data_IF_094767475425
#
_entry.id   IF_094767475425
#
_cell.length_a   1.000
_cell.length_b   1.000
_cell.length_c   1.000
_cell.angle_alpha   90.00
_cell.angle_beta   90.00
_cell.angle_gamma   90.00
#
_symmetry.space_group_name_H-M   'P 1'
#
loop_
_entity.id
_entity.type
_entity.pdbx_description
1 polymer ?
#
# COMPACT_ATOMS: atom_id res chain seq x y z
N UNK A 1 -25.19 -4.53 7.47
CA UNK A 1 -25.03 -3.01 6.73
C UNK A 1 -26.55 -2.90 7.07
N UNK A 2 -27.32 -2.35 8.26
CA UNK A 2 -27.62 -1.36 8.51
C UNK A 2 -27.10 -0.14 7.78
N UNK A 3 -27.09 -0.09 6.55
CA UNK A 3 -26.12 1.54 6.36
C UNK A 3 -27.79 2.62 6.07
N UNK A 4 -26.98 3.52 6.60
CA UNK A 4 -27.83 4.96 6.61
C UNK A 4 -28.33 4.65 4.93
N UNK A 5 -29.71 3.93 4.64
CA UNK A 5 -30.22 3.64 3.69
C UNK A 5 -31.66 4.42 4.10
N UNK A 6 -31.77 5.56 2.91
CA UNK A 6 -33.43 5.92 3.07
C UNK A 6 -34.13 4.58 2.59
N UNK A 7 -35.47 4.56 3.58
CA UNK A 7 -36.35 3.61 2.87
C UNK A 7 -36.91 3.61 1.78
N UNK A 8 -37.30 5.03 1.37
CA UNK A 8 -38.05 5.32 0.16
C UNK A 8 -37.07 5.91 -0.45
N UNK A 9 -37.52 6.09 -1.80
CA UNK A 9 -36.71 6.82 -2.73
C UNK A 9 -37.63 7.64 -3.61
N UNK A 10 -37.09 8.93 -3.74
CA UNK A 10 -38.04 9.93 -4.36
C UNK A 10 -37.96 9.67 -6.16
N UNK A 11 -38.95 9.57 -6.81
CA UNK A 11 -39.03 9.35 -8.15
C UNK A 11 -39.03 11.15 -9.06
N UNK A 12 -38.53 11.46 -9.67
CA UNK A 12 -38.12 12.92 -9.89
C UNK A 12 -38.45 12.88 -11.43
N UNK A 13 -39.92 13.79 -11.23
CA UNK A 13 -40.54 14.24 -12.53
C UNK A 13 -39.71 14.38 -13.31
N UNK A 14 -39.78 14.10 -14.87
CA UNK A 14 -39.91 15.35 -16.26
C UNK A 14 -40.62 16.10 -16.73
N UNK A 15 -39.66 16.59 -17.36
CA UNK A 15 -41.10 17.51 -17.96
C UNK A 15 -42.27 16.94 -18.99
N UNK A 16 -43.24 16.90 -18.75
CA UNK A 16 -44.40 16.69 -19.38
C UNK A 16 -44.88 15.52 -18.42
N UNK A 17 -44.61 15.29 -17.44
CA UNK A 17 -44.96 14.60 -16.66
C UNK A 17 -46.44 14.84 -15.98
N UNK A 18 -47.60 14.48 -15.59
CA UNK A 18 -48.56 15.00 -15.20
C UNK A 18 -47.92 15.22 -13.18
N UNK A 19 -48.38 16.77 -12.89
CA UNK A 19 -48.01 17.40 -11.40
C UNK A 19 -49.34 16.97 -10.78
N UNK A 20 -48.42 16.06 -9.94
CA UNK A 20 -49.37 15.54 -8.54
C UNK A 20 -48.69 16.32 -7.76
N UNK A 21 -49.66 16.16 -6.05
CA UNK A 21 -49.56 17.01 -5.47
C UNK A 21 -48.16 16.72 -4.17
N UNK A 22 -47.73 15.31 -4.29
CA UNK A 22 -46.72 14.24 -4.17
C UNK A 22 -45.65 14.08 -4.87
N UNK A 23 -44.57 14.18 -4.53
CA UNK A 23 -43.04 13.22 -5.46
C UNK A 23 -43.74 12.01 -5.15
N UNK A 24 -44.05 11.14 -5.99
CA UNK A 24 -44.13 9.78 -6.12
C UNK A 24 -42.94 9.19 -5.59
N UNK A 25 -42.81 8.38 -4.52
CA UNK A 25 -41.77 7.44 -4.03
C UNK A 25 -42.11 5.75 -4.03
N UNK A 26 -40.66 5.17 -4.11
CA UNK A 26 -40.64 3.80 -4.25
C UNK A 26 -39.58 3.28 -3.19
N UNK A 27 -40.14 2.31 -2.63
CA UNK A 27 -39.00 1.62 -1.41
C UNK A 27 -38.00 0.90 -2.54
N UNK A 28 -36.94 1.28 -1.47
CA UNK A 28 -35.84 0.94 -1.79
C UNK A 28 -35.48 -0.73 -2.00
N UNK A 29 -35.15 -1.33 -2.85
CA UNK A 29 -34.79 -2.41 -3.18
C UNK A 29 -33.81 -3.08 -2.67
N UNK A 30 -33.86 -4.73 -1.99
CA UNK A 30 -32.77 -4.56 -0.73
C UNK A 30 -31.26 -5.32 -1.58
N UNK A 31 -31.37 -5.22 -2.71
CA UNK A 31 -30.57 -5.18 -3.32
C UNK A 31 -29.35 -4.38 -3.07
N UNK A 32 -29.48 -3.14 -2.71
CA UNK A 32 -28.93 -2.04 -2.14
C UNK A 32 -28.53 -2.08 -0.55
N UNK A 33 -29.03 -2.90 -0.19
CA UNK A 33 -28.51 -3.09 1.56
C UNK A 33 -27.39 -4.15 1.31
N UNK A 34 -27.28 -4.59 0.28
CA UNK A 34 -26.00 -5.86 0.27
C UNK A 34 -24.09 -5.19 0.32
N UNK A 35 -24.04 -5.92 1.56
CA UNK A 35 -22.82 -5.25 2.15
C UNK A 35 -21.72 -5.48 0.47
N UNK A 36 -21.00 -4.14 0.59
CA UNK A 36 -20.00 -3.98 -0.36
C UNK A 36 -18.83 -4.07 -0.18
N UNK A 37 -18.45 -4.96 -1.39
CA UNK A 37 -17.13 -5.92 -1.25
C UNK A 37 -16.24 -5.06 -2.84
N UNK A 38 -15.64 -4.17 -2.82
CA UNK A 38 -14.65 -4.28 -3.93
C UNK A 38 -13.59 -5.33 -4.13
N UNK A 39 -13.46 -5.83 -3.26
CA UNK A 39 -12.61 -7.36 -3.47
C UNK A 39 -12.89 -7.98 -4.50
N UNK A 40 -14.31 -8.72 -4.25
CA UNK A 40 -15.02 -9.54 -4.88
C UNK A 40 -15.25 -8.95 -6.09
N UNK A 41 -15.57 -7.41 -6.50
CA UNK A 41 -15.97 -6.95 -7.62
C UNK A 41 -14.52 -7.12 -8.72
N UNK A 42 -13.68 -6.68 -7.80
CA UNK A 42 -12.70 -6.43 -8.76
C UNK A 42 -11.99 -7.76 -9.22
N UNK A 43 -11.85 -8.72 -8.44
CA UNK A 43 -11.73 -10.39 -8.84
C UNK A 43 -12.35 -10.80 -9.29
N UNK A 44 -13.57 -10.66 -9.54
CA UNK A 44 -14.84 -11.01 -10.82
C UNK A 44 -14.81 -10.08 -12.12
N UNK A 45 -14.44 -8.85 -11.99
CA UNK A 45 -14.16 -7.91 -12.84
C UNK A 45 -12.94 -8.10 -13.73
N UNK A 46 -11.83 -8.34 -13.58
CA UNK A 46 -10.56 -9.12 -14.11
C UNK A 46 -10.83 -10.34 -14.73
N UNK A 47 -11.56 -11.44 -14.54
CA UNK A 47 -12.10 -12.35 -15.27
C UNK A 47 -13.20 -12.38 -16.16
N UNK A 48 -14.03 -11.90 -16.01
CA UNK A 48 -14.76 -11.48 -16.80
C UNK A 48 -14.38 -10.51 -17.95
N UNK A 49 -13.45 -9.92 -17.70
CA UNK A 49 -12.56 -8.95 -18.63
C UNK A 49 -11.63 -9.61 -19.39
N UNK A 50 -10.85 -10.78 -18.87
CA UNK A 50 -10.39 -11.94 -20.01
C UNK A 50 -11.39 -12.30 -20.71
N UNK A 51 -12.42 -12.40 -20.93
CA UNK A 51 -13.71 -13.72 -21.37
C UNK A 51 -13.84 -12.34 -22.85
N UNK A 52 -13.57 -11.38 -22.67
CA UNK A 52 -13.90 -10.41 -24.14
C UNK A 52 -12.40 -10.43 -25.18
N UNK A 53 -11.50 -11.11 -24.97
CA UNK A 53 -10.30 -10.96 -25.39
C UNK A 53 -9.99 -12.52 -26.78
N UNK A 54 -10.12 -11.78 -27.91
CA UNK A 54 -9.89 -12.40 -29.06
C UNK A 54 -8.37 -12.97 -29.00
N UNK A 55 -8.37 -14.54 -28.89
CA UNK A 55 -7.13 -15.45 -28.99
C UNK A 55 -6.21 -14.85 -30.00
N UNK A 56 -4.89 -14.89 -30.08
CA UNK A 56 -4.04 -13.74 -30.63
C UNK A 56 -2.93 -14.85 -30.45
N UNK A 57 -1.95 -15.11 -31.84
CA UNK A 57 -0.99 -15.89 -32.04
C UNK A 57 0.35 -15.97 -32.88
N UNK A 58 1.63 -16.20 -33.45
CA UNK A 58 2.67 -16.11 -33.86
C UNK A 58 1.89 -17.39 -34.74
N UNK A 59 2.32 -16.91 -36.20
CA UNK A 59 1.92 -18.20 -37.23
C UNK A 59 3.50 -19.56 -36.23
N UNK A 60 2.32 -20.80 -36.57
CA UNK A 60 3.05 -22.07 -36.51
C UNK A 60 4.72 -22.22 -36.54
N UNK A 61 4.98 -21.52 -38.49
CA UNK A 61 5.89 -22.18 -38.88
C UNK A 61 6.71 -21.15 -39.46
N UNK A 62 6.50 -19.68 -38.80
CA UNK A 62 7.11 -18.72 -38.54
C UNK A 62 8.33 -18.87 -38.49
N UNK A 63 9.37 -18.19 -38.89
CA UNK A 63 11.08 -18.61 -38.85
C UNK A 63 11.58 -19.81 -39.32
N UNK A 64 10.85 -20.38 -39.64
CA UNK A 64 11.25 -22.51 -39.70
C UNK A 64 10.79 -22.61 -41.06
N UNK A 65 10.79 -21.81 -41.98
CA UNK A 65 10.17 -22.22 -43.58
C UNK A 65 11.92 -21.88 -44.48
N UNK A 66 12.57 -22.34 -43.59
CA UNK A 66 14.24 -21.74 -44.45
C UNK A 66 14.92 -23.32 -44.09
N UNK A 67 15.72 -23.82 -45.43
CA UNK A 67 16.19 -24.87 -45.24
C UNK A 67 17.73 -24.77 -44.76
N UNK A 68 17.98 -24.15 -43.33
CA UNK A 68 19.43 -23.95 -42.69
C UNK A 68 19.77 -25.15 -42.25
N UNK A 69 20.82 -24.80 -42.77
CA UNK A 69 21.53 -26.41 -41.90
C UNK A 69 22.72 -25.67 -41.37
N UNK A 70 23.57 -26.48 -39.67
CA UNK A 70 24.96 -25.87 -39.62
C UNK A 70 25.97 -26.44 -40.48
N UNK A 71 27.30 -25.17 -40.50
CA UNK A 71 28.03 -25.53 -41.23
C UNK A 71 29.16 -26.63 -40.45
N UNK A 72 28.86 -26.91 -39.03
CA UNK A 72 29.44 -27.29 -38.14
C UNK A 72 30.98 -26.70 -37.68
N UNK A 73 31.90 -27.25 -37.41
CA UNK A 73 33.28 -26.71 -36.56
C UNK A 73 34.01 -26.29 -38.14
N UNK A 74 35.17 -25.90 -38.10
CA UNK A 74 36.21 -25.52 -38.68
C UNK A 74 36.51 -24.67 -39.94
N UNK A 75 35.17 -23.40 -39.67
CA UNK A 75 35.19 -22.58 -40.24
C UNK A 75 35.08 -21.06 -39.19
N UNK A 76 35.90 -21.03 -38.56
CA UNK A 76 35.53 -19.60 -37.51
C UNK A 76 34.63 -19.02 -37.29
N UNK A 77 33.38 -19.58 -37.05
CA UNK A 77 31.91 -18.87 -36.92
C UNK A 77 31.29 -19.98 -35.96
N UNK A 78 30.22 -19.21 -35.53
CA UNK A 78 29.34 -20.03 -34.71
C UNK A 78 28.29 -21.65 -35.45
N UNK A 79 28.14 -22.27 -34.52
CA UNK A 79 27.34 -23.58 -35.17
C UNK A 79 25.87 -23.69 -35.19
N UNK A 80 25.11 -22.32 -35.76
CA UNK A 80 24.21 -21.93 -36.11
C UNK A 80 23.91 -22.44 -37.29
N UNK A 81 22.30 -22.76 -37.46
CA UNK A 81 22.18 -23.47 -39.20
C UNK A 81 21.99 -21.96 -39.54
N UNK A 82 22.37 -22.32 -40.97
CA UNK A 82 22.62 -21.09 -42.12
C UNK A 82 22.10 -21.14 -43.35
N UNK A 83 21.13 -20.15 -43.68
CA UNK A 83 20.69 -20.31 -45.27
C UNK A 83 21.82 -20.93 -46.48
N UNK A 84 21.14 -21.74 -47.05
CA UNK A 84 22.45 -22.43 -47.98
C UNK A 84 22.52 -21.74 -49.44
N UNK A 85 23.21 -22.48 -50.58
CA UNK A 85 23.30 -21.65 -51.53
C UNK A 85 24.27 -20.25 -51.56
N UNK A 86 24.07 -19.44 -52.84
CA UNK A 86 25.04 -18.30 -52.55
C UNK A 86 24.24 -17.15 -53.38
N UNK A 87 25.38 -15.77 -53.70
CA UNK A 87 24.61 -15.29 -55.17
C UNK A 87 23.84 -14.22 -54.21
N UNK A 88 22.61 -13.94 -52.76
CA UNK A 88 21.91 -13.38 -51.99
C UNK A 88 22.44 -13.36 -51.08
N UNK A 89 22.08 -11.44 -50.26
CA UNK A 89 22.97 -11.33 -49.44
C UNK A 89 21.92 -12.27 -48.12
N UNK A 90 21.10 -13.08 -48.31
CA UNK A 90 20.30 -13.93 -46.86
C UNK A 90 21.45 -15.33 -46.99
N UNK A 91 22.18 -15.56 -48.18
CA UNK A 91 22.89 -16.54 -47.99
C UNK A 91 24.13 -16.79 -46.90
N UNK A 92 24.41 -17.57 -46.27
CA UNK A 92 25.53 -17.91 -45.36
C UNK A 92 25.04 -17.46 -43.81
N UNK A 93 23.65 -16.26 -43.77
CA UNK A 93 23.39 -16.14 -42.58
C UNK A 93 22.67 -16.94 -41.72
N UNK A 94 22.59 -16.38 -40.14
CA UNK A 94 21.75 -17.41 -39.27
C UNK A 94 20.73 -17.51 -39.46
N UNK A 95 19.85 -18.27 -39.22
CA UNK A 95 18.15 -18.76 -39.50
C UNK A 95 17.72 -19.43 -37.97
N UNK A 96 16.77 -19.90 -37.66
CA UNK A 96 16.20 -20.68 -37.08
C UNK A 96 16.28 -20.04 -35.38
N UNK A 97 17.10 -20.11 -35.01
CA UNK A 97 17.56 -19.46 -34.08
C UNK A 97 16.39 -18.23 -33.42
N UNK A 98 16.17 -17.82 -31.80
CA UNK A 98 15.82 -16.78 -31.78
C UNK A 98 16.60 -16.00 -31.72
N UNK A 99 17.75 -15.88 -31.33
CA UNK A 99 19.10 -14.91 -31.45
C UNK A 99 18.99 -14.70 -33.21
N UNK A 100 18.57 -14.99 -33.76
CA UNK A 100 18.62 -14.84 -35.24
C UNK A 100 17.77 -14.09 -35.91
N UNK A 101 18.16 -12.50 -36.61
CA UNK A 101 17.09 -11.81 -37.77
C UNK A 101 16.44 -12.82 -38.44
N UNK A 102 15.21 -13.00 -38.44
CA UNK A 102 14.29 -13.68 -39.45
C UNK A 102 14.02 -14.67 -39.11
N UNK A 103 14.55 -15.51 -37.66
CA UNK A 103 14.70 -16.56 -37.00
C UNK A 103 13.32 -16.87 -35.93
N UNK A 104 13.29 -17.82 -35.57
CA UNK A 104 12.00 -18.18 -34.87
C UNK A 104 12.27 -17.48 -33.47
N UNK A 105 11.06 -16.86 -32.90
CA UNK A 105 11.07 -16.28 -31.82
C UNK A 105 11.12 -17.36 -30.87
N UNK A 106 11.15 -17.73 -29.47
CA UNK A 106 11.69 -18.49 -28.12
C UNK A 106 10.16 -18.31 -27.01
N UNK A 107 9.40 -19.72 -26.89
CA UNK A 107 8.14 -19.59 -26.52
C UNK A 107 6.73 -18.91 -27.66
N UNK A 108 6.51 -18.75 -28.87
CA UNK A 108 6.12 -18.15 -29.21
C UNK A 108 4.47 -17.80 -28.81
N UNK A 109 3.67 -17.46 -28.95
CA UNK A 109 2.52 -16.86 -28.56
C UNK A 109 1.60 -17.95 -29.44
N UNK A 110 0.66 -19.63 -28.51
CA UNK A 110 -0.73 -19.96 -28.94
C UNK A 110 -1.83 -19.95 -28.63
N UNK A 111 -2.52 -20.32 -29.38
CA UNK A 111 -3.80 -20.20 -29.96
C UNK A 111 -4.57 -20.75 -29.02
N UNK A 112 -3.84 -22.21 -27.86
CA UNK A 112 -4.24 -22.63 -26.71
C UNK A 112 -4.15 -21.91 -25.25
N UNK A 113 -3.59 -21.00 -25.53
CA UNK A 113 -3.14 -20.30 -23.89
C UNK A 113 -4.76 -20.07 -23.60
N UNK A 114 -4.75 -20.10 -22.21
CA UNK A 114 -5.78 -20.05 -21.38
C UNK A 114 -6.30 -18.48 -21.61
N UNK A 115 -7.16 -18.22 -22.63
CA UNK A 115 -7.91 -16.99 -22.38
C UNK A 115 -9.11 -16.49 -21.83
N UNK A 116 -9.78 -17.32 -21.68
CA UNK A 116 -11.21 -17.66 -21.19
C UNK A 116 -10.79 -17.98 -19.46
N UNK A 117 -11.73 -17.44 -18.62
CA UNK A 117 -11.81 -17.95 -17.45
C UNK A 117 -13.10 -18.01 -16.61
N UNK A 118 -13.44 -19.21 -16.32
CA UNK A 118 -14.89 -19.66 -15.93
C UNK A 118 -14.87 -18.90 -14.02
N UNK A 119 -16.07 -18.04 -14.09
CA UNK A 119 -16.00 -17.37 -12.87
C UNK A 119 -17.55 -17.89 -12.51
N UNK A 120 -17.48 -18.16 -10.91
CA UNK A 120 -18.56 -19.15 -9.90
C UNK A 120 -20.02 -18.21 -10.31
N UNK A 121 -21.38 -18.52 -10.89
CA UNK A 121 -21.91 -17.65 -11.02
C UNK A 121 -22.82 -16.75 -9.56
N UNK A 122 -22.54 -17.55 -8.45
CA UNK A 122 -22.96 -16.77 -6.85
C UNK A 122 -21.92 -15.58 -7.11
N UNK A 123 -20.74 -15.78 -6.94
CA UNK A 123 -19.52 -15.00 -7.20
C UNK A 123 -19.90 -13.71 -7.58
N UNK A 124 -20.15 -14.08 -9.01
CA UNK A 124 -20.83 -13.07 -10.07
C UNK A 124 -21.86 -12.32 -9.72
N UNK A 125 -22.91 -12.86 -9.27
CA UNK A 125 -24.22 -12.33 -8.84
C UNK A 125 -23.82 -11.21 -7.39
N UNK A 126 -23.08 -11.97 -6.62
CA UNK A 126 -22.82 -11.02 -5.32
C UNK A 126 -21.95 -10.05 -5.86
N UNK A 127 -20.86 -9.77 -7.10
CA UNK A 127 -20.44 -8.77 -7.15
C UNK A 127 -21.24 -7.89 -8.23
N UNK A 128 -22.17 -8.20 -8.45
CA UNK A 128 -23.14 -7.32 -9.13
C UNK A 128 -23.94 -6.80 -8.44
N UNK A 129 -24.51 -7.49 -6.91
CA UNK A 129 -25.14 -6.41 -5.81
C UNK A 129 -24.42 -5.88 -5.32
N UNK A 130 -22.79 -6.35 -5.06
CA UNK A 130 -22.42 -5.40 -4.07
C UNK A 130 -22.02 -4.39 -5.30
N UNK A 131 -21.94 -3.87 -6.33
CA UNK A 131 -21.88 -2.54 -6.88
C UNK A 131 -23.16 -2.09 -7.37
N UNK A 132 -24.40 -2.30 -7.09
CA UNK A 132 -25.45 -1.88 -6.90
C UNK A 132 -25.57 -1.27 -5.53
N UNK A 133 -25.52 -1.83 -4.81
CA UNK A 133 -25.40 -1.10 -3.29
C UNK A 133 -24.18 0.03 -3.04
N UNK A 134 -23.16 -0.25 -3.96
CA UNK A 134 -22.10 1.01 -4.11
C UNK A 134 -22.58 2.18 -4.89
N UNK A 135 -23.92 2.09 -5.78
CA UNK A 135 -24.04 2.78 -6.55
C UNK A 135 -25.35 4.11 -5.99
N UNK A 136 -25.55 3.58 -4.61
CA UNK A 136 -26.53 4.35 -3.96
C UNK A 136 -25.92 4.77 -3.04
N UNK A 137 -24.65 5.24 -2.81
CA UNK A 137 -23.40 6.00 -1.81
C UNK A 137 -22.76 7.05 -2.18
N UNK A 138 -23.47 8.45 -2.31
CA UNK A 138 -22.76 9.22 -2.72
C UNK A 138 -21.36 9.32 -2.77
N UNK A 139 -20.56 9.07 -1.27
CA UNK A 139 -19.47 9.34 -1.44
C UNK A 139 -18.34 8.55 -2.02
N UNK A 140 -18.58 7.08 -2.39
CA UNK A 140 -18.23 5.98 -3.39
C UNK A 140 -18.73 6.55 -4.80
N UNK A 141 -19.71 7.12 -5.09
CA UNK A 141 -19.48 7.90 -6.30
C UNK A 141 -18.92 8.93 -6.88
N UNK A 142 -19.04 9.67 -5.83
CA UNK A 142 -17.77 11.14 -5.63
C UNK A 142 -16.76 10.31 -6.16
N UNK A 143 -16.11 9.39 -4.97
CA UNK A 143 -14.26 8.80 -4.58
C UNK A 143 -14.30 8.33 -6.39
N UNK A 144 -15.34 7.74 -7.21
CA UNK A 144 -14.71 7.03 -8.14
C UNK A 144 -14.54 8.18 -9.37
N UNK A 145 -15.02 9.23 -8.99
CA UNK A 145 -14.90 10.64 -10.05
C UNK A 145 -16.54 11.28 -10.78
N UNK A 146 -17.72 10.84 -10.66
CA UNK A 146 -18.73 11.11 -10.92
C UNK A 146 -18.89 12.48 -10.12
N UNK A 147 -19.43 13.22 -11.48
CA UNK A 147 -19.78 14.22 -11.13
C UNK A 147 -21.37 14.64 -10.74
N UNK A 148 -22.03 14.67 -9.26
CA UNK A 148 -23.26 14.55 -9.08
C UNK A 148 -23.99 15.60 -8.10
N UNK A 149 -23.10 16.59 -7.89
CA UNK A 149 -22.91 17.79 -7.16
C UNK A 149 -24.72 18.47 -7.24
N UNK A 150 -24.76 18.68 -8.83
CA UNK A 150 -26.45 18.96 -8.49
C UNK A 150 -27.52 17.94 -9.28
N UNK A 151 -27.38 16.89 -8.48
CA UNK A 151 -28.39 15.96 -8.36
C UNK A 151 -28.83 15.47 -6.80
N UNK A 152 -29.92 15.55 -6.52
CA UNK A 152 -31.13 15.96 -5.64
C UNK A 152 -31.00 14.43 -4.92
N UNK A 153 -30.20 13.54 -5.33
CA UNK A 153 -30.60 12.04 -4.49
C UNK A 153 -29.86 11.05 -4.91
N UNK A 154 -29.26 10.04 -4.38
CA UNK A 154 -28.99 8.63 -5.08
C UNK A 154 -29.39 7.82 -4.39
N UNK A 155 -29.97 6.57 -5.04
CA UNK A 155 -29.83 6.56 -5.82
C UNK A 155 -30.68 7.26 -6.94
N UNK A 156 -30.42 7.77 -8.15
CA UNK A 156 -31.75 8.74 -8.88
C UNK A 156 -32.69 7.63 -9.66
N UNK A 157 -33.72 8.36 -9.37
CA UNK A 157 -34.54 7.60 -9.89
C UNK A 157 -35.80 8.53 -10.96
N UNK A 158 -35.80 7.83 -12.14
CA UNK A 158 -36.69 9.05 -12.84
C UNK A 158 -38.20 8.55 -13.25
N UNK A 159 -39.24 9.28 -13.77
CA UNK A 159 -40.40 8.04 -13.86
C UNK A 159 -39.87 7.57 -15.18
N UNK A 160 -41.25 7.11 -15.50
CA UNK A 160 -40.96 5.52 -16.72
C UNK A 160 -40.94 6.17 -18.23
N UNK A 161 -41.61 7.49 -17.92
CA UNK A 161 -41.47 8.40 -19.32
C UNK A 161 -40.68 8.49 -20.29
N UNK A 162 -39.03 9.06 -19.39
CA UNK A 162 -37.82 8.76 -19.79
C UNK A 162 -37.80 7.47 -20.73
N UNK A 163 -38.86 6.56 -20.72
CA UNK A 163 -38.63 4.96 -21.68
C UNK A 163 -39.16 5.51 -23.47
N UNK A 164 -39.85 6.64 -23.28
CA UNK A 164 -40.61 6.74 -24.62
C UNK A 164 -39.60 7.46 -25.31
N UNK A 165 -38.74 7.93 -24.79
CA UNK A 165 -37.53 9.26 -25.49
C UNK A 165 -36.64 8.85 -26.53
N UNK A 166 -36.94 9.12 -27.88
CA UNK A 166 -36.19 8.74 -28.93
C UNK A 166 -35.22 9.70 -29.20
N UNK A 167 -35.31 11.02 -29.44
CA UNK A 167 -34.56 11.68 -29.19
C UNK A 167 -33.47 11.88 -28.32
N UNK A 168 -31.84 12.17 -29.02
CA UNK A 168 -30.89 12.64 -28.39
C UNK A 168 -31.04 13.89 -27.67
N UNK A 169 -31.34 14.45 -28.38
CA UNK A 169 -31.93 16.14 -27.45
C UNK A 169 -32.38 16.32 -26.54
N UNK A 170 -33.76 15.78 -26.71
CA UNK A 170 -34.90 15.33 -25.44
C UNK A 170 -33.58 14.65 -24.24
N UNK A 171 -33.13 13.96 -24.80
CA UNK A 171 -32.39 12.80 -23.72
C UNK A 171 -31.27 13.75 -22.67
N UNK A 172 -30.28 14.50 -23.59
CA UNK A 172 -29.46 16.33 -23.36
C UNK A 172 -30.89 16.77 -22.20
N UNK A 173 -32.06 17.47 -22.80
CA UNK A 173 -32.63 18.08 -22.07
C UNK A 173 -33.31 17.62 -20.49
N UNK A 174 -33.34 16.16 -20.29
CA UNK A 174 -33.76 15.34 -19.17
C UNK A 174 -32.38 15.10 -18.60
N UNK A 175 -31.24 14.78 -19.13
CA UNK A 175 -29.69 14.77 -18.01
C UNK A 175 -29.66 16.14 -17.60
N UNK A 176 -30.01 17.52 -18.22
CA UNK A 176 -29.42 18.67 -17.73
C UNK A 176 -31.25 19.17 -16.51
N UNK A 177 -32.09 18.56 -16.64
CA UNK A 177 -33.27 18.75 -15.48
C UNK A 177 -33.13 18.14 -13.82
N UNK A 178 -31.93 16.87 -14.54
CA UNK A 178 -31.94 15.83 -13.11
C UNK A 178 -30.60 16.23 -12.71
N UNK A 179 -29.76 17.39 -13.38
CA UNK A 179 -28.62 17.71 -12.94
C UNK A 179 -27.55 16.58 -12.72
N UNK A 180 -27.51 15.16 -14.13
CA UNK A 180 -27.03 14.40 -14.53
C UNK A 180 -26.15 14.95 -15.72
N UNK A 181 -26.06 15.89 -16.60
CA UNK A 181 -25.62 16.40 -17.38
C UNK A 181 -24.13 16.88 -17.41
N UNK A 182 -23.73 17.17 -16.05
CA UNK A 182 -22.19 18.25 -16.03
C UNK A 182 -21.03 16.38 -15.73
N UNK A 183 -21.46 15.23 -15.23
CA UNK A 183 -20.67 14.01 -15.49
C UNK A 183 -20.69 13.34 -17.07
N UNK A 184 -22.07 13.70 -18.08
CA UNK A 184 -21.75 13.33 -19.17
C UNK A 184 -20.74 14.27 -19.69
N UNK A 185 -20.83 15.74 -20.10
CA UNK A 185 -19.76 17.04 -20.52
C UNK A 185 -18.65 16.28 -19.67
N UNK A 186 -18.61 16.29 -19.10
CA UNK A 186 -16.87 15.90 -18.30
C UNK A 186 -16.95 14.47 -18.83
N UNK A 187 -17.71 13.98 -20.02
CA UNK A 187 -17.12 12.71 -20.12
C UNK A 187 -16.80 13.01 -21.78
N UNK A 188 -17.65 13.91 -22.54
CA UNK A 188 -17.42 14.51 -23.78
C UNK A 188 -15.67 14.92 -23.34
N UNK A 189 -15.71 15.90 -22.70
CA UNK A 189 -14.13 16.75 -22.87
C UNK A 189 -13.05 16.26 -22.65
N UNK A 190 -13.11 14.63 -21.56
CA UNK A 190 -12.29 14.15 -21.85
C UNK A 190 -12.19 13.05 -22.64
N UNK A 191 -12.36 13.11 -24.17
CA UNK A 191 -12.33 12.58 -24.91
C UNK A 191 -10.50 12.80 -25.73
N UNK A 192 -9.42 11.95 -25.11
CA UNK A 192 -8.60 11.94 -25.37
C UNK A 192 -7.66 11.30 -26.48
N UNK A 193 -6.34 11.31 -27.10
CA UNK A 193 -6.12 10.29 -27.98
C UNK A 193 -5.11 9.41 -27.44
N UNK A 194 -5.20 8.21 -27.68
CA UNK A 194 -4.39 7.11 -26.69
C UNK A 194 -3.22 7.14 -27.61
N UNK A 195 -2.10 7.27 -26.57
CA UNK A 195 -0.86 7.08 -26.51
C UNK A 195 -0.40 5.55 -27.33
N UNK A 196 0.86 5.52 -27.93
CA UNK A 196 0.93 4.30 -28.37
C UNK A 196 0.35 3.25 -29.53
N UNK A 197 0.52 2.06 -29.33
CA UNK A 197 0.25 1.19 -30.97
C UNK A 197 -1.03 0.98 -31.04
N UNK A 198 -1.98 1.93 -30.05
CA UNK A 198 -3.39 1.89 -30.16
C UNK A 198 -4.18 2.37 -31.05
N UNK A 199 -3.91 3.64 -31.45
CA UNK A 199 -4.19 4.17 -32.49
C UNK A 199 -3.99 3.78 -34.15
N UNK A 200 -3.41 3.07 -34.02
CA UNK A 200 -3.44 2.15 -35.43
C UNK A 200 -4.30 0.73 -35.48
N UNK A 201 -4.99 0.61 -34.29
CA UNK A 201 -5.87 -0.92 -34.03
C UNK A 201 -7.25 -0.18 -33.86
N UNK A 202 -7.89 0.76 -34.99
CA UNK A 202 -9.06 1.11 -33.97
C UNK A 202 -9.83 1.88 -32.91
N UNK A 203 -8.62 1.79 -32.21
CA UNK A 203 -8.74 2.33 -30.46
C UNK A 203 -8.14 3.64 -30.57
N UNK A 204 -8.01 4.66 -31.51
CA UNK A 204 -7.69 5.94 -31.32
C UNK A 204 -8.11 6.78 -30.41
N UNK A 205 -9.56 6.64 -29.93
CA UNK A 205 -9.55 7.64 -28.82
C UNK A 205 -10.36 6.83 -27.54
N UNK A 206 -10.04 7.35 -26.10
CA UNK A 206 -10.40 7.28 -24.74
C UNK A 206 -11.24 8.38 -24.56
N UNK A 207 -12.41 7.43 -23.67
CA UNK A 207 -13.41 8.65 -22.78
C UNK A 207 -13.26 7.95 -21.68
N UNK A 208 -14.04 9.33 -20.48
CA UNK A 208 -14.01 8.02 -19.33
C UNK A 208 -15.85 7.79 -19.51
N UNK A 209 -16.06 6.93 -18.67
CA UNK A 209 -17.40 6.77 -18.16
C UNK A 209 -18.22 7.54 -17.33
N UNK A 210 -19.04 7.88 -18.24
CA UNK A 210 -19.79 8.67 -17.26
C UNK A 210 -21.36 7.89 -16.73
N UNK A 211 -22.88 8.58 -16.78
CA UNK A 211 -23.39 7.83 -16.24
C UNK A 211 -24.29 6.33 -17.07
N UNK A 212 -25.05 5.53 -16.46
CA UNK A 212 -25.30 4.28 -16.87
C UNK A 212 -26.79 4.93 -16.60
N UNK A 213 -27.34 4.35 -17.65
CA UNK A 213 -28.94 4.75 -17.42
C UNK A 213 -29.49 3.14 -17.53
N UNK A 214 -30.53 2.94 -16.56
CA UNK A 214 -30.90 1.52 -16.44
C UNK A 214 -32.50 1.46 -16.92
N UNK A 215 -33.18 0.44 -17.56
CA UNK A 215 -34.53 0.49 -18.01
C UNK A 215 -35.08 -0.50 -17.64
N UNK A 216 -36.50 -0.94 -17.89
CA UNK A 216 -36.90 -1.61 -17.24
C UNK A 216 -37.78 -2.86 -18.26
N UNK A 217 -38.29 -1.76 -19.72
CA UNK A 217 -38.81 -2.03 -20.53
C UNK A 217 -38.05 -2.87 -21.72
N UNK A 218 -38.31 -4.09 -22.13
CA UNK A 218 -37.81 -4.72 -23.31
C UNK A 218 -37.97 -4.16 -24.80
N UNK A 219 -37.47 -3.76 -25.77
CA UNK A 219 -37.58 -2.91 -26.70
C UNK A 219 -37.48 -1.72 -26.76
N UNK A 220 -37.39 -0.88 -25.33
CA UNK A 220 -37.22 0.37 -25.00
C UNK A 220 -36.83 1.22 -25.86
N UNK A 221 -37.23 2.48 -26.20
CA UNK A 221 -36.78 3.42 -27.13
C UNK A 221 -35.21 4.14 -26.39
N UNK A 222 -35.24 4.38 -25.05
CA UNK A 222 -34.25 4.81 -24.24
C UNK A 222 -32.79 4.64 -25.24
N UNK A 223 -32.52 2.82 -25.58
CA UNK A 223 -31.59 3.04 -25.81
C UNK A 223 -30.65 3.90 -27.38
N UNK A 224 -31.60 3.98 -28.08
CA UNK A 224 -31.76 5.00 -29.08
C UNK A 224 -31.11 6.15 -29.05
N UNK A 225 -31.63 6.29 -27.72
CA UNK A 225 -31.59 7.66 -27.24
C UNK A 225 -30.38 8.71 -27.01
N UNK A 226 -30.09 7.42 -25.95
CA UNK A 226 -29.08 7.47 -25.05
C UNK A 226 -27.77 7.13 -25.55
N UNK A 227 -27.42 5.85 -26.43
CA UNK A 227 -26.34 5.59 -26.73
C UNK A 227 -25.55 6.01 -27.43
N UNK A 228 -25.86 7.55 -27.88
CA UNK A 228 -25.10 8.33 -28.67
C UNK A 228 -24.29 9.61 -27.90
N UNK A 229 -24.50 9.63 -26.44
CA UNK A 229 -23.97 10.53 -26.00
C UNK A 229 -22.66 10.16 -25.03
N UNK A 230 -21.75 11.08 -25.76
CA UNK A 230 -20.35 10.30 -24.76
C UNK A 230 -20.27 10.11 -23.31
N UNK A 231 -19.86 9.02 -23.13
CA UNK A 231 -19.71 8.55 -21.86
C UNK A 231 -20.75 7.71 -21.33
N UNK A 232 -21.62 7.63 -21.72
CA UNK A 232 -23.07 7.61 -21.16
C UNK A 232 -23.13 5.72 -21.82
N UNK A 233 -23.46 4.75 -20.70
CA UNK A 233 -23.85 3.49 -21.22
C UNK A 233 -25.13 3.18 -21.27
N UNK A 234 -26.42 2.66 -21.14
CA UNK A 234 -27.68 1.98 -21.68
C UNK A 234 -27.51 0.81 -20.92
N UNK A 235 -28.34 -0.22 -20.36
CA UNK A 235 -28.09 -1.52 -19.68
C UNK A 235 -30.18 -1.53 -19.31
N UNK A 236 -30.57 -3.09 -19.71
CA UNK A 236 -31.59 -3.49 -19.06
C UNK A 236 -31.52 -4.22 -17.65
N UNK A 237 -32.05 -4.06 -16.38
CA UNK A 237 -32.17 -4.71 -15.09
C UNK A 237 -32.17 -6.01 -15.54
N UNK A 238 -32.69 -6.69 -16.14
CA UNK A 238 -32.36 -8.08 -15.92
C UNK A 238 -31.35 -8.54 -16.82
N UNK A 239 -30.50 -7.71 -17.50
CA UNK A 239 -29.21 -8.53 -17.66
C UNK A 239 -27.94 -7.17 -17.58
N UNK A 240 -28.31 -6.70 -16.33
CA UNK A 240 -26.91 -6.44 -16.05
C UNK A 240 -25.70 -6.96 -15.95
N UNK A 241 -24.72 -5.98 -16.07
CA UNK A 241 -23.41 -6.70 -16.45
C UNK A 241 -22.54 -5.91 -16.01
N UNK A 242 -21.76 -6.64 -14.98
CA UNK A 242 -20.56 -5.72 -13.80
C UNK A 242 -19.66 -5.20 -14.39
N UNK A 243 -19.39 -5.61 -15.94
CA UNK A 243 -18.53 -4.10 -16.63
C UNK A 243 -18.43 -3.09 -17.14
N UNK A 244 -20.22 -2.85 -16.98
CA UNK A 244 -20.59 -1.53 -16.83
C UNK A 244 -20.74 -0.81 -15.83
N UNK A 245 -21.09 -1.77 -14.70
CA UNK A 245 -21.44 -0.97 -13.18
C UNK A 245 -20.45 -0.58 -12.62
N UNK A 246 -19.26 -1.66 -12.90
CA UNK A 246 -17.65 -1.35 -12.22
C UNK A 246 -16.79 -1.54 -13.05
N UNK A 247 -17.47 -0.22 -14.30
CA UNK A 247 -15.78 -0.51 -15.40
C UNK A 247 -14.47 -0.28 -14.67
N UNK A 248 -13.46 -0.81 -15.09
CA UNK A 248 -12.48 -1.02 -14.46
C UNK A 248 -11.79 -1.88 -12.80
N UNK A 249 -13.28 -2.32 -12.69
CA UNK A 249 -13.09 -2.97 -11.51
C UNK A 249 -13.73 -1.71 -10.33
N UNK A 250 -13.95 -0.77 -10.79
CA UNK A 250 -14.07 0.26 -9.66
C UNK A 250 -15.32 0.69 -9.79
N UNK A 251 -15.92 0.35 -8.10
CA UNK A 251 -17.07 0.35 -7.92
C UNK A 251 -17.63 2.22 -7.85
N UNK A 252 -19.06 1.83 -7.04
CA UNK A 252 -19.89 3.47 -7.03
C UNK A 252 -20.04 4.19 -8.54
N UNK A 253 -20.54 3.32 -9.57
CA UNK A 253 -20.82 4.30 -11.21
C UNK A 253 -21.95 4.75 -10.64
N UNK A 254 -21.97 6.13 -11.11
CA UNK A 254 -23.35 7.14 -10.97
C UNK A 254 -24.58 6.50 -12.29
N UNK A 255 -25.54 5.67 -11.79
CA UNK A 255 -27.05 5.15 -11.83
C UNK A 255 -28.02 6.03 -12.11
N UNK A 256 -28.98 5.76 -13.52
CA UNK A 256 -29.95 6.98 -13.14
C UNK A 256 -30.97 5.79 -13.63
N UNK A 257 -32.07 4.96 -13.19
CA UNK A 257 -32.77 4.03 -12.93
C UNK A 257 -34.43 4.64 -13.40
N UNK A 258 -34.95 3.89 -13.94
CA UNK A 258 -36.53 4.36 -14.61
C UNK A 258 -37.22 3.46 -13.45
N UNK A 259 -38.56 4.03 -13.19
CA UNK A 259 -39.12 3.47 -11.95
C UNK A 259 -39.41 2.13 -12.07
N UNK A 260 -39.33 1.57 -13.71
CA UNK A 260 -40.06 0.25 -13.20
C UNK A 260 -39.33 -0.67 -13.65
N UNK A 261 -37.96 0.42 -13.73
CA UNK A 261 -36.31 -0.86 -13.50
C UNK A 261 -35.78 -0.84 -12.46
N UNK A 262 -36.59 0.08 -11.54
CA UNK A 262 -35.84 0.31 -9.85
C UNK A 262 -36.90 -0.87 -9.26
N UNK A 263 -38.17 -0.89 -9.57
CA UNK A 263 -38.86 -1.94 -8.86
C UNK A 263 -38.81 -3.48 -9.10
N UNK A 264 -38.47 -3.53 -10.46
CA UNK A 264 -38.21 -5.28 -10.72
C UNK A 264 -36.95 -5.56 -10.34
N UNK A 265 -35.65 -4.79 -9.56
CA UNK A 265 -34.56 -5.17 -9.07
C UNK A 265 -34.73 -6.33 -7.93
N UNK A 266 -36.10 -6.15 -6.78
CA UNK A 266 -36.27 -7.06 -5.90
C UNK A 266 -36.70 -8.69 -6.47
N UNK A 267 -37.35 -8.50 -7.66
CA UNK A 267 -37.98 -9.98 -8.42
C UNK A 267 -36.24 -10.21 -9.00
N UNK A 268 -35.69 -9.77 -9.56
CA UNK A 268 -34.16 -10.26 -10.40
C UNK A 268 -33.18 -10.22 -9.26
N UNK A 269 -32.90 -10.43 -7.95
CA UNK A 269 -32.55 -10.29 -7.10
C UNK A 269 -32.88 -11.28 -5.92
N UNK A 270 -33.76 -11.33 -5.53
CA UNK A 270 -34.43 -11.41 -4.62
C UNK A 270 -34.60 -10.30 -2.96
N UNK A 271 -35.28 -11.06 -1.99
CA UNK A 271 -34.16 -10.26 -0.79
C UNK A 271 -33.47 -11.11 -0.15
N UNK A 272 -33.79 -10.81 1.40
CA UNK A 272 -32.60 -11.66 2.26
C UNK A 272 -33.32 -12.52 3.18
N UNK A 273 -34.85 -13.05 2.62
CA UNK A 273 -35.66 -13.87 3.30
C UNK A 273 -35.73 -14.22 2.19
N UNK A 274 -36.35 -13.67 0.64
CA UNK A 274 -37.59 -13.87 -0.32
C UNK A 274 -36.54 -14.70 -1.34
N UNK A 275 -35.99 -15.96 -2.18
CA UNK A 275 -35.26 -16.02 -2.96
C UNK A 275 -35.46 -15.38 -3.90
N UNK A 276 -34.62 -15.10 -5.42
CA UNK A 276 -34.95 -14.46 -6.88
C UNK A 276 -35.60 -15.21 -7.39
N UNK A 277 -37.11 -14.62 -8.36
CA UNK A 277 -37.60 -15.15 -9.08
C UNK A 277 -36.75 -15.45 -10.56
N UNK A 278 -36.29 -14.50 -10.88
CA UNK A 278 -35.28 -15.16 -12.00
C UNK A 278 -34.13 -15.91 -12.06
N UNK A 279 -33.53 -15.46 -10.61
CA UNK A 279 -31.92 -16.41 -10.65
C UNK A 279 -32.49 -17.40 -9.57
N UNK A 280 -33.03 -18.89 -10.52
CA UNK A 280 -33.42 -20.37 -9.35
C UNK A 280 -32.20 -20.12 -7.85
N UNK A 281 -32.52 -20.12 -7.25
CA UNK A 281 -31.68 -20.38 -5.86
C UNK A 281 -31.26 -19.85 -5.10
N UNK A 282 -31.14 -18.23 -6.17
CA UNK A 282 -30.23 -17.36 -5.09
C UNK A 282 -30.99 -16.43 -4.46
N UNK A 283 -30.16 -16.49 -3.43
CA UNK A 283 -30.55 -14.67 -2.18
C UNK A 283 -29.77 -14.30 -2.46
N UNK A 284 -29.62 -13.19 -1.48
CA UNK A 284 -28.94 -11.89 -1.34
C UNK A 284 -27.64 -12.37 -0.44
N UNK A 285 -26.70 -11.89 -0.28
CA UNK A 285 -25.49 -12.31 0.26
C UNK A 285 -25.86 -11.67 1.83
N UNK A 286 -25.72 -12.35 3.05
CA UNK A 286 -25.72 -11.50 4.48
C UNK A 286 -24.23 -11.38 4.46
N UNK A 287 -24.32 -9.53 5.52
CA UNK A 287 -23.11 -9.08 6.12
C UNK A 287 -22.86 -10.12 7.40
N UNK A 288 -21.34 -9.95 7.85
CA UNK A 288 -21.25 -10.68 8.73
C UNK A 288 -21.23 -9.80 9.99
N UNK A 289 -21.32 -8.37 9.76
CA UNK A 289 -21.51 -7.45 10.61
C UNK A 289 -22.92 -6.97 10.02
N UNK A 290 -23.74 -6.83 10.85
CA UNK A 290 -25.43 -6.11 11.18
C UNK A 290 -24.44 -4.61 11.05
N UNK A 291 -24.39 -4.00 11.84
CA UNK A 291 -23.86 -2.36 12.14
C UNK A 291 -22.28 -2.92 11.61
N UNK A 292 -21.88 -1.65 10.05
CA UNK A 292 -20.56 -1.89 10.16
C UNK A 292 -19.55 -0.50 10.77
N UNK A 293 -20.62 0.41 11.25
CA UNK A 293 -20.07 1.59 12.14
C UNK A 293 -19.25 0.90 13.37
N UNK A 294 -18.09 0.39 13.64
CA UNK A 294 -17.39 0.07 14.85
C UNK A 294 -17.35 1.10 15.60
N UNK A 295 -17.42 2.97 15.29
CA UNK A 295 -16.89 3.37 15.88
C UNK A 295 -18.52 4.05 17.26
N UNK A 296 -19.72 3.82 16.42
CA UNK A 296 -20.38 3.49 17.09
C UNK A 296 -20.71 2.57 18.16
N UNK A 297 -20.48 1.25 17.57
CA UNK A 297 -20.65 0.23 18.62
C UNK A 297 -19.70 -0.07 19.79
N UNK A 298 -18.27 0.65 19.46
CA UNK A 298 -17.26 0.60 20.69
C UNK A 298 -17.49 2.43 21.27
N UNK A 299 -18.00 2.69 20.57
CA UNK A 299 -18.52 4.13 22.11
C UNK A 299 -19.68 3.71 22.69
N UNK A 300 -20.95 3.09 22.39
CA UNK A 300 -21.84 2.17 23.10
C UNK A 300 -21.33 2.69 24.36
N UNK A 301 -22.63 2.99 25.46
CA UNK A 301 -22.59 2.62 26.90
C UNK A 301 -22.18 1.47 27.07
N UNK A 302 -23.00 0.43 26.76
CA UNK A 302 -22.31 -1.13 27.01
C UNK A 302 -21.19 -1.25 27.04
N UNK A 303 -20.72 -0.90 25.66
CA UNK A 303 -18.72 -0.93 25.80
C UNK A 303 -18.82 -0.17 26.75
N UNK A 304 -18.37 1.09 26.59
CA UNK A 304 -17.95 1.79 27.27
C UNK A 304 -17.41 1.60 29.13
N UNK A 305 -18.97 0.87 29.41
CA UNK A 305 -19.15 1.03 31.07
C UNK A 305 -17.98 -0.07 30.74
N UNK A 306 -17.56 -1.42 30.84
CA UNK A 306 -16.77 -2.59 30.72
C UNK A 306 -15.49 -2.63 30.55
N UNK A 307 -15.32 -0.84 29.55
CA UNK A 307 -13.84 -1.29 28.82
C UNK A 307 -13.07 -0.17 30.19
N UNK A 308 -11.83 -1.03 30.03
CA UNK A 308 -10.95 -0.36 31.49
C UNK A 308 -10.12 0.91 30.71
N UNK A 309 -10.00 1.83 31.53
CA UNK A 309 -9.06 3.19 31.65
C UNK A 309 -7.90 2.85 30.97
N UNK A 310 -8.03 4.16 29.65
CA UNK A 310 -6.47 3.88 28.59
C UNK A 310 -5.45 4.51 29.65
N UNK A 311 -4.47 3.09 29.17
CA UNK A 311 -3.18 3.41 30.00
C UNK A 311 -2.46 4.67 29.51
N UNK A 312 -2.39 5.88 30.06
CA UNK A 312 -1.55 6.82 29.62
C UNK A 312 -0.02 6.97 29.30
N UNK A 313 0.70 6.22 30.64
CA UNK A 313 1.86 6.41 30.81
C UNK A 313 2.68 5.18 29.95
N UNK A 314 3.41 5.94 28.36
CA UNK A 314 4.36 5.34 28.29
C UNK A 314 5.52 5.35 28.79
N UNK A 315 5.75 4.32 29.18
CA UNK A 315 7.70 4.53 29.66
C UNK A 315 8.68 4.36 28.81
N UNK A 316 9.10 5.11 27.63
CA UNK A 316 10.53 5.40 27.13
C UNK A 316 11.95 4.97 27.56
N UNK A 317 12.37 4.28 27.07
CA UNK A 317 13.61 3.73 27.53
C UNK A 317 14.06 5.35 27.33
N UNK A 318 14.53 6.09 28.38
CA UNK A 318 15.47 7.19 28.20
C UNK A 318 17.10 6.96 27.90
N UNK A 319 18.13 7.80 27.59
CA UNK A 319 19.38 7.04 27.45
C UNK A 319 20.18 7.16 28.99
N UNK A 320 20.64 6.02 29.01
CA UNK A 320 20.93 5.70 30.57
C UNK A 320 22.64 6.20 30.57
N UNK A 321 22.39 7.53 31.62
CA UNK A 321 23.21 8.25 32.35
C UNK A 321 24.36 7.05 32.68
N UNK A 322 25.51 7.64 32.56
CA UNK A 322 26.68 6.76 33.72
C UNK A 322 26.60 7.07 35.25
N UNK A 323 26.07 6.76 36.27
CA UNK A 323 26.07 7.13 37.16
C UNK A 323 27.58 7.98 37.92
N UNK A 324 28.51 7.20 37.61
CA UNK A 324 29.77 7.91 37.99
C UNK A 324 30.71 8.80 37.33
N UNK A 325 30.24 9.18 36.30
CA UNK A 325 30.35 10.54 35.58
C UNK A 325 29.59 11.63 35.37
N UNK A 326 28.01 11.09 36.09
CA UNK A 326 26.73 11.80 36.07
C UNK A 326 26.62 12.47 37.26
N UNK A 327 26.90 13.25 38.13
CA UNK A 327 26.54 13.50 39.63
C UNK A 327 25.20 13.43 39.86
N UNK A 328 24.52 14.06 38.82
CA UNK A 328 22.63 14.00 39.13
C UNK A 328 22.51 12.51 39.48
N UNK A 329 22.76 11.64 38.35
CA UNK A 329 22.27 10.22 38.53
C UNK A 329 23.28 9.41 39.65
N UNK A 330 24.28 9.95 39.83
CA UNK A 330 24.87 9.44 41.12
C UNK A 330 24.11 9.56 42.64
N UNK A 331 23.48 10.46 42.68
CA UNK A 331 23.19 11.08 43.48
C UNK A 331 21.65 10.70 43.69
N UNK A 332 21.08 9.97 42.44
CA UNK A 332 19.84 9.87 42.79
C UNK A 332 19.81 8.22 42.85
N UNK A 333 20.88 7.49 43.03
CA UNK A 333 21.16 6.43 43.46
C UNK A 333 22.03 6.16 44.87
N UNK A 334 22.72 6.84 45.19
CA UNK A 334 23.72 7.17 46.03
C UNK A 334 23.28 8.55 46.97
N UNK A 335 22.11 8.87 47.54
CA UNK A 335 22.67 10.03 48.16
C UNK A 335 23.84 10.02 49.28
N UNK A 336 24.19 9.19 49.86
CA UNK A 336 25.39 9.68 50.45
C UNK A 336 26.73 9.72 49.90
N UNK A 337 26.83 9.52 48.35
CA UNK A 337 28.00 10.00 47.61
C UNK A 337 28.10 11.33 47.72
N UNK A 338 27.22 12.20 48.05
CA UNK A 338 27.17 13.65 48.24
C UNK A 338 28.00 14.05 48.96
N UNK A 339 27.73 13.36 50.49
CA UNK A 339 28.76 13.49 51.72
C UNK A 339 29.79 12.89 51.66
N UNK A 340 30.06 11.93 50.84
CA UNK A 340 31.64 11.16 51.34
C UNK A 340 32.26 11.63 50.02
N UNK A 341 31.87 12.72 48.81
CA UNK A 341 32.43 13.57 47.92
C UNK A 341 32.66 14.83 48.96
N UNK A 342 32.24 15.53 49.80
CA UNK A 342 32.10 16.66 50.32
C UNK A 342 33.60 15.84 51.53
N UNK A 343 33.29 14.92 52.41
CA UNK A 343 34.50 14.27 53.61
C UNK A 343 35.74 14.41 52.70
N UNK A 344 35.35 13.40 51.31
CA UNK A 344 37.32 13.53 50.65
C UNK A 344 37.75 14.56 50.17
N UNK A 345 36.93 15.69 49.87
CA UNK A 345 37.26 17.13 49.89
C UNK A 345 37.79 17.87 50.93
N UNK A 346 37.47 17.79 51.85
CA UNK A 346 37.90 18.35 53.57
C UNK A 346 39.52 17.64 53.63
N UNK A 347 38.88 16.42 53.72
CA UNK A 347 40.45 15.77 54.37
C UNK A 347 41.50 15.87 53.19
N UNK A 348 41.06 16.12 51.91
CA UNK A 348 42.70 16.13 51.05
C UNK A 348 42.92 17.48 51.37
N UNK A 349 42.40 18.74 51.50
CA UNK A 349 42.62 19.96 51.86
C UNK A 349 43.29 19.94 53.44
N UNK A 350 42.77 19.02 54.09
CA UNK A 350 43.36 19.17 55.09
C UNK A 350 45.31 18.01 55.33
N UNK A 351 45.01 17.48 54.46
CA UNK A 351 46.23 16.41 53.75
C UNK A 351 47.46 17.30 53.42
N UNK A 352 46.81 18.19 52.57
CA UNK A 352 47.59 19.32 51.87
C UNK A 352 48.43 20.16 52.28
N UNK A 353 47.72 20.65 53.75
CA UNK A 353 48.02 21.65 54.65
C UNK A 353 49.46 21.14 55.37
N UNK A 354 49.06 19.97 56.37
CA UNK A 354 49.40 19.07 56.66
C UNK A 354 50.63 18.44 56.17
N UNK A 355 51.05 18.23 54.85
CA UNK A 355 52.44 17.84 54.00
C UNK A 355 53.03 19.09 54.24
N UNK A 356 52.34 19.94 53.78
CA UNK A 356 53.19 21.57 53.95
C UNK A 356 54.06 21.89 54.91
N UNK A 357 53.05 21.87 56.36
CA UNK A 357 53.77 21.72 57.32
C UNK A 357 54.73 21.03 57.87
N UNK A 358 55.07 19.73 57.34
CA UNK A 358 56.00 18.75 57.75
C UNK A 358 56.58 18.59 56.83
N UNK A 359 57.10 19.01 56.17
CA UNK A 359 58.13 19.07 54.88
C UNK A 359 58.64 20.57 55.61
N UNK A 360 57.99 21.30 56.18
CA UNK A 360 59.03 22.71 56.45
C UNK A 360 59.74 22.49 57.83
N UNK A 361 58.97 21.67 58.58
CA UNK A 361 60.48 20.93 59.81
C UNK A 361 61.28 20.26 59.73
N UNK A 362 60.89 19.36 58.08
CA UNK A 362 62.03 18.93 57.95
C UNK A 362 63.01 19.50 57.90
N UNK A 363 62.96 20.66 57.00
CA UNK A 363 63.95 21.84 56.53
C UNK A 363 64.94 22.47 57.51
N UNK A 364 64.49 22.31 58.61
CA UNK A 364 65.42 23.05 59.72
C UNK A 364 66.12 21.75 60.09
N UNK A 365 67.48 21.47 60.38
CA UNK A 365 68.46 21.33 60.95
C UNK A 365 68.68 19.64 61.49
N UNK A 366 69.22 19.20 60.46
CA UNK A 366 70.20 17.69 60.97
C UNK A 366 71.08 18.64 61.65
N UNK A 367 71.54 18.14 63.04
CA UNK A 367 73.09 18.90 63.35
C UNK A 367 74.33 18.92 62.69
N UNK A 368 74.80 19.87 62.77
CA UNK A 368 76.67 19.39 61.93
C UNK A 368 77.12 18.43 62.49
N UNK A 369 76.92 17.72 63.17
CA UNK A 369 77.17 16.31 63.73
C UNK A 369 76.97 15.47 63.57
N UNK A 370 75.82 14.83 62.96
CA UNK A 370 75.59 14.09 61.92
C UNK A 370 76.01 14.00 61.05
N UNK A 371 75.53 15.20 60.50
CA UNK A 371 76.38 15.62 58.88
C UNK A 371 77.90 15.58 58.75
N UNK A 372 78.77 15.43 59.57
CA UNK A 372 79.67 15.36 59.96
C UNK A 372 80.05 13.73 60.29
N UNK A 373 79.62 13.30 60.93
CA UNK A 373 79.74 11.23 61.20
C UNK A 373 79.64 10.99 60.02
N UNK A 374 78.27 11.09 59.25
CA UNK A 374 78.00 10.39 57.83
C UNK A 374 78.94 10.96 56.96
N UNK A 375 79.72 12.13 56.71
CA UNK A 375 80.93 12.24 56.40
C UNK A 375 81.99 11.56 56.49
N UNK A 376 82.34 11.15 57.75
CA UNK A 376 83.59 10.71 58.22
C UNK A 376 83.43 9.18 58.03
N UNK A 377 82.48 8.41 58.11
CA UNK A 377 82.14 7.38 58.03
C UNK A 377 82.62 6.84 56.44
N UNK A 378 82.40 7.84 55.29
CA UNK A 378 82.23 7.59 54.14
C UNK A 378 84.06 8.22 53.64
N UNK A 379 84.63 9.06 54.67
CA UNK A 379 86.24 9.09 54.03
C UNK A 379 86.70 8.10 54.41
N UNK A 380 86.51 7.84 55.89
CA UNK A 380 87.13 6.11 56.62
C UNK A 380 86.82 5.18 55.92
N UNK A 381 86.04 4.60 54.86
CA UNK A 381 85.67 3.56 53.76
C UNK A 381 86.59 4.10 52.66
N UNK A 382 86.89 5.16 51.89
CA UNK A 382 87.29 5.46 50.75
C UNK A 382 88.87 5.52 51.29
N UNK A 383 89.50 5.68 52.51
CA UNK A 383 91.16 5.38 53.01
C UNK A 383 91.30 4.18 53.18
N UNK A 384 90.51 3.23 53.20
CA UNK A 384 91.00 1.78 53.54
C UNK A 384 91.30 1.10 52.15
N UNK A 385 91.05 1.56 51.00
CA UNK A 385 91.22 1.16 49.48
C UNK A 385 92.33 1.91 48.86
N UNK A 386 93.15 2.67 49.22
CA UNK A 386 94.03 3.89 48.50
C UNK A 386 95.16 3.07 48.18
N UNK A 387 96.14 1.89 49.30
CA UNK A 387 97.42 1.31 48.86
C UNK A 387 97.70 0.15 49.59
N UNK A 388 98.19 -0.63 49.07
CA UNK A 388 98.47 -1.66 49.51
C UNK A 388 100.49 -2.08 49.55
N UNK A 389 100.54 -1.18 49.97
CA UNK A 389 101.77 -1.27 50.78
C UNK A 389 101.91 -2.23 52.42
N UNK A 390 102.91 -2.22 52.92
CA UNK A 390 103.49 -3.04 54.20
C UNK A 390 102.19 -2.50 55.11
N UNK A 391 101.62 -1.63 55.51
CA UNK A 391 100.77 -1.22 56.61
C UNK A 391 98.93 -1.98 56.23
N UNK A 392 98.96 -2.63 55.05
CA UNK A 392 98.04 -3.13 54.45
C UNK A 392 97.57 -4.59 54.94
N UNK A 393 98.93 -5.15 55.12
CA UNK A 393 99.01 -6.16 55.51
C UNK A 393 98.54 -6.48 57.23
N UNK A 394 98.92 -5.42 58.44
CA UNK A 394 98.49 -5.81 59.61
C UNK A 394 97.06 -5.59 59.82
N UNK A 395 96.45 -4.61 59.23
CA UNK A 395 94.98 -4.88 59.30
C UNK A 395 94.10 -6.08 58.23
N UNK A 396 94.71 -6.53 57.76
CA UNK A 396 94.45 -7.85 56.94
C UNK A 396 94.88 -9.04 58.01
N UNK A 397 96.28 -9.32 58.75
CA UNK A 397 96.34 -10.24 59.75
C UNK A 397 95.89 -9.88 60.83
N UNK A 398 95.52 -8.69 61.22
CA UNK A 398 94.46 -8.59 62.51
C UNK A 398 93.18 -9.18 62.21
N UNK A 399 92.66 -8.99 61.03
CA UNK A 399 91.40 -9.39 60.48
C UNK A 399 91.57 -11.10 60.61
N UNK A 400 92.60 -11.64 60.14
CA UNK A 400 92.72 -13.17 59.48
C UNK A 400 92.97 -13.63 60.93
N UNK A 401 93.84 -13.42 61.83
CA UNK A 401 93.64 -14.02 62.95
C UNK A 401 92.47 -14.06 63.89
N UNK A 402 91.83 -12.92 63.84
CA UNK A 402 90.58 -12.75 64.64
C UNK A 402 88.86 -13.89 63.99
N UNK A 403 89.46 -14.28 62.50
CA UNK A 403 88.33 -14.90 62.07
C UNK A 403 88.94 -16.62 62.03
N UNK A 404 89.88 -17.41 62.84
CA UNK A 404 90.80 -18.29 62.47
C UNK A 404 90.24 -19.20 64.13
N UNK A 405 89.66 -19.02 64.70
CA UNK A 405 89.21 -19.95 65.78
C UNK A 405 87.76 -20.24 65.23
#
# INVERSE_FOLDING_TARGET
MAAAVRPLVTVQPLEGDMATDAPAAVPLPNAFKVPIRPDVVRFVHDNLSKNRRQPYAVSKLAGHQTSAESWGTGRAVSRIPRVPGGGTHRAGQGAFGNMCRGGRMFAPTKTWRRWHRRVNVNMRRYAVASALAASAVPSLVLARGHRIESVPELPLVVSDSAEGVEKTASAIKILKQIGALPDAEKAKDSQGIRPGKGKMRNRRYISRKGPLIVYGTEGSKIVKAFRNIPGVDVANVERLNLLKLASGGHIGRFIIWTKSAFEKLDSVFGTFDKPSEKKKGYVLPRPKMVNADLSRIINSDEVQSVVRPIKKEVKRRTLKKNPLKNLYTLLKLNPYAKTARRMALLAEAQRVKAKKEKLDKKRTQLPKEEAASVKAAGRAWYKTMISDSDYAEFDNFSKWLGVTQ
#
